data_IF_518352425841
#
_entry.id   IF_518352425841
#
_cell.length_a   1.000
_cell.length_b   1.000
_cell.length_c   1.000
_cell.angle_alpha   90.00
_cell.angle_beta   90.00
_cell.angle_gamma   90.00
#
_symmetry.space_group_name_H-M   'P 1'
#
loop_
_entity.id
_entity.type
_entity.pdbx_description
1 polymer ?
#
# COMPACT_ATOMS: atom_id res chain seq x y z
N UNK A 1 24.68 -2.73 31.52
CA UNK A 1 25.40 -3.33 29.84
C UNK A 1 23.53 -2.99 29.16
N UNK A 2 23.93 -2.14 28.39
CA UNK A 2 22.06 -2.15 27.56
C UNK A 2 22.16 -2.59 26.24
N UNK A 3 21.88 -3.73 26.33
CA UNK A 3 21.61 -4.61 25.10
C UNK A 3 20.58 -3.65 24.08
N UNK A 4 21.57 -3.66 22.87
CA UNK A 4 20.91 -3.27 21.72
C UNK A 4 20.45 -4.52 21.37
N UNK A 5 18.77 -4.23 21.04
CA UNK A 5 18.19 -5.33 20.50
C UNK A 5 18.71 -4.95 19.11
N UNK A 6 18.07 -6.46 18.01
CA UNK A 6 18.36 -6.56 16.63
C UNK A 6 18.01 -5.36 16.36
N UNK A 7 18.17 -4.66 15.28
CA UNK A 7 17.47 -3.69 14.40
C UNK A 7 16.49 -4.02 13.70
N UNK A 8 15.27 -3.99 14.49
CA UNK A 8 14.21 -4.77 13.49
C UNK A 8 13.75 -3.85 12.66
N UNK A 9 14.43 -4.79 11.27
CA UNK A 9 13.41 -3.87 10.26
C UNK A 9 12.04 -4.08 10.25
N UNK A 10 11.27 -2.96 10.37
CA UNK A 10 9.64 -2.47 10.49
C UNK A 10 9.49 -3.95 10.11
N UNK A 11 8.32 -4.68 10.68
CA UNK A 11 7.42 -5.87 9.74
C UNK A 11 7.12 -5.22 8.47
N UNK A 12 6.94 -6.14 7.41
CA UNK A 12 6.29 -5.63 6.11
C UNK A 12 4.88 -5.35 6.16
N UNK A 13 4.35 -5.93 7.02
CA UNK A 13 2.59 -5.70 6.61
C UNK A 13 2.67 -4.57 8.03
N UNK A 14 3.44 -4.51 9.09
CA UNK A 14 3.53 -3.11 9.76
C UNK A 14 3.53 -1.60 8.48
N UNK A 15 4.71 -1.85 7.97
CA UNK A 15 5.18 -0.61 6.97
C UNK A 15 4.00 -0.28 5.77
N UNK A 16 3.14 -1.65 5.47
CA UNK A 16 2.24 -1.70 4.28
C UNK A 16 1.13 -0.90 5.22
N UNK A 17 0.66 -0.97 6.36
CA UNK A 17 -0.63 -0.64 7.40
C UNK A 17 -0.13 1.11 7.51
N UNK A 18 0.92 1.15 7.70
CA UNK A 18 1.37 2.89 7.86
C UNK A 18 1.63 3.49 6.39
N UNK A 19 1.96 3.14 5.36
CA UNK A 19 1.89 3.79 4.21
C UNK A 19 0.68 3.67 3.82
N UNK A 20 -0.37 2.88 3.81
CA UNK A 20 -1.66 2.57 2.88
C UNK A 20 -2.03 3.72 3.92
N UNK A 21 -2.51 3.54 5.37
CA UNK A 21 -3.37 4.55 5.90
C UNK A 21 -2.75 6.32 5.81
N UNK A 22 -1.51 6.65 5.60
CA UNK A 22 -1.09 7.66 5.11
C UNK A 22 -0.91 8.24 3.57
N UNK A 23 -1.28 7.47 2.83
CA UNK A 23 -1.85 7.59 1.27
C UNK A 23 -3.23 7.61 0.91
N UNK A 24 -4.15 7.18 1.45
CA UNK A 24 -5.74 7.48 1.76
C UNK A 24 -5.75 9.04 2.63
N UNK A 25 -5.23 8.56 3.79
CA UNK A 25 -5.64 10.08 4.47
C UNK A 25 -5.03 11.09 3.41
N UNK A 26 -4.06 11.58 2.72
CA UNK A 26 -3.49 12.06 1.97
C UNK A 26 -4.36 12.43 0.40
N UNK A 27 -5.23 11.21 0.34
CA UNK A 27 -5.93 11.59 -0.95
C UNK A 27 -7.75 12.10 -0.54
N UNK A 28 -7.47 11.78 0.48
CA UNK A 28 -8.84 12.31 1.25
C UNK A 28 -8.74 13.94 2.18
N UNK A 29 -8.11 14.65 2.45
CA UNK A 29 -7.27 15.70 2.63
C UNK A 29 -7.27 16.53 1.32
N UNK A 30 -7.14 15.73 0.16
CA UNK A 30 -7.28 16.55 -0.90
C UNK A 30 -6.22 17.42 -0.96
N UNK A 31 -4.92 17.29 -0.35
CA UNK A 31 -3.49 17.33 -0.58
C UNK A 31 -2.85 17.35 -1.71
N UNK A 32 -3.71 16.82 -3.25
CA UNK A 32 -3.14 16.47 -4.41
C UNK A 32 -2.10 15.03 -4.10
N UNK A 33 -1.76 14.81 -5.03
CA UNK A 33 -1.27 13.28 -5.18
C UNK A 33 0.34 13.03 -4.60
N UNK A 34 -0.01 12.67 -3.80
CA UNK A 34 1.89 12.62 -2.97
C UNK A 34 2.56 11.13 -3.71
N UNK A 35 3.61 11.66 -4.63
CA UNK A 35 4.50 10.78 -4.96
C UNK A 35 5.41 9.83 -3.93
N UNK A 36 5.49 10.99 -3.19
CA UNK A 36 6.52 9.90 -1.72
C UNK A 36 5.92 9.60 -1.19
N UNK A 37 4.29 9.21 -0.45
CA UNK A 37 4.00 8.39 -0.04
C UNK A 37 3.52 7.54 -0.40
N UNK A 38 3.26 7.56 -2.29
CA UNK A 38 2.37 6.60 -3.39
C UNK A 38 3.63 5.78 -2.87
N UNK A 39 5.13 5.59 -3.50
CA UNK A 39 6.31 5.05 -3.51
C UNK A 39 6.50 4.28 -2.02
N UNK A 40 6.33 4.94 -1.26
CA UNK A 40 6.41 4.40 0.29
C UNK A 40 5.36 3.17 -0.16
N UNK A 41 4.44 3.35 -0.38
CA UNK A 41 3.23 2.49 -0.42
C UNK A 41 3.55 0.93 -1.20
N UNK A 42 4.25 1.50 -2.82
CA UNK A 42 4.41 0.83 -3.38
C UNK A 42 5.83 -0.77 -3.22
N UNK A 43 6.72 0.14 -2.34
CA UNK A 43 7.87 -0.37 -2.03
C UNK A 43 6.96 -1.44 -0.75
N UNK A 44 6.34 -1.12 -0.15
CA UNK A 44 5.83 -2.06 1.21
C UNK A 44 4.81 -2.79 1.08
N UNK A 45 4.14 -3.33 -0.32
CA UNK A 45 3.57 -4.21 -1.27
C UNK A 45 4.37 -5.36 -1.80
N UNK A 46 5.88 -4.49 -2.30
CA UNK A 46 6.61 -5.73 -2.97
C UNK A 46 7.15 -6.29 -1.72
N UNK A 47 7.76 -5.85 -0.61
CA UNK A 47 8.21 -6.49 0.32
C UNK A 47 7.21 -7.52 1.50
N UNK A 48 5.67 -6.85 0.92
CA UNK A 48 5.06 -7.93 1.61
C UNK A 48 4.53 -9.02 0.75
N UNK A 49 5.09 -9.22 -0.46
CA UNK A 49 4.82 -9.93 -1.86
C UNK A 49 6.21 -10.87 -1.38
N UNK A 50 7.38 -10.41 -1.38
CA UNK A 50 8.21 -11.22 -1.00
C UNK A 50 7.88 -11.86 0.13
N UNK A 51 7.65 -11.49 0.99
CA UNK A 51 7.57 -11.90 2.57
C UNK A 51 6.69 -13.24 2.67
N UNK A 52 5.56 -13.15 2.20
CA UNK A 52 4.06 -13.75 2.07
C UNK A 52 4.36 -15.15 1.05
N UNK A 53 5.31 -14.77 -0.02
CA UNK A 53 5.63 -15.70 -1.40
C UNK A 53 6.26 -17.05 -0.32
N UNK A 54 6.52 -17.18 0.56
CA UNK A 54 7.03 -18.84 1.41
C UNK A 54 5.85 -18.80 2.65
N UNK A 55 5.05 -18.20 2.60
CA UNK A 55 3.67 -18.72 3.43
C UNK A 55 2.20 -18.83 3.00
N UNK A 56 2.14 -20.41 3.56
CA UNK A 56 0.62 -20.91 2.85
C UNK A 56 -0.33 -20.02 3.02
N UNK A 57 -0.21 -18.76 4.15
CA UNK A 57 -1.45 -17.97 3.75
C UNK A 57 -1.22 -15.96 4.60
N UNK A 58 -2.12 -15.42 3.92
CA UNK A 58 -1.74 -13.85 4.29
C UNK A 58 -2.14 -13.41 5.11
N UNK A 59 -1.52 -12.80 6.29
CA UNK A 59 -2.29 -11.82 7.39
C UNK A 59 -3.70 -11.20 7.03
N UNK A 60 -4.32 -11.63 7.83
CA UNK A 60 -5.91 -11.44 7.42
C UNK A 60 -5.87 -9.89 7.30
N UNK A 61 -5.24 -8.72 8.44
CA UNK A 61 -5.22 -7.70 8.31
C UNK A 61 -4.45 -7.09 6.51
N UNK A 62 -3.25 -8.17 6.61
CA UNK A 62 -2.78 -7.46 5.36
C UNK A 62 -4.27 -7.87 4.33
N UNK A 63 -4.54 -9.02 4.14
CA UNK A 63 -5.63 -9.30 3.09
C UNK A 63 -7.15 -8.19 2.93
N UNK A 64 -6.90 -7.74 4.42
CA UNK A 64 -8.36 -6.81 4.30
C UNK A 64 -7.85 -5.39 3.79
N UNK A 65 -6.53 -4.84 3.86
CA UNK A 65 -5.93 -3.57 2.86
C UNK A 65 -5.87 -4.05 1.71
N UNK A 66 -5.31 -5.33 1.33
CA UNK A 66 -5.19 -5.72 -0.51
C UNK A 66 -6.74 -5.33 -1.20
N UNK A 67 -8.04 -6.06 -0.29
CA UNK A 67 -9.10 -5.67 -1.08
C UNK A 67 -9.77 -4.46 -1.25
N UNK A 68 -8.84 -3.52 -0.23
CA UNK A 68 -9.76 -2.41 -0.01
C UNK A 68 -9.47 -1.07 -1.16
N UNK A 69 -8.04 -1.83 -1.34
CA UNK A 69 -6.90 -0.60 -1.82
C UNK A 69 -7.57 0.54 -3.48
N UNK A 70 -7.92 -0.46 -4.07
CA UNK A 70 -8.62 -0.11 -5.00
C UNK A 70 -9.73 0.21 -5.42
N UNK A 71 -10.54 0.30 -4.75
CA UNK A 71 -11.70 0.91 -4.55
C UNK A 71 -11.85 1.90 -3.69
N UNK A 72 -10.74 2.25 -2.60
CA UNK A 72 -10.89 2.96 -2.00
C UNK A 72 -9.53 4.17 -2.66
N UNK A 73 -8.91 3.88 -3.58
CA UNK A 73 -7.91 4.70 -4.46
C UNK A 73 -9.04 5.31 -5.60
N UNK A 74 -9.48 4.40 -5.90
CA UNK A 74 -10.81 4.91 -6.85
C UNK A 74 -11.70 5.79 -6.98
N UNK A 75 -12.55 5.50 -5.65
CA UNK A 75 -13.44 6.39 -5.08
C UNK A 75 -12.65 7.80 -4.54
N UNK A 76 -11.45 8.35 -4.04
CA UNK A 76 -11.05 8.97 -3.98
C UNK A 76 -10.69 10.14 -5.13
N UNK A 77 -10.59 9.35 -6.58
CA UNK A 77 -10.12 10.58 -7.94
C UNK A 77 -11.26 11.01 -7.72
N UNK A 78 -12.57 10.64 -7.88
CA UNK A 78 -13.98 12.15 -7.81
C UNK A 78 -12.99 12.94 -6.55
N UNK A 79 -12.66 13.20 -6.23
CA UNK A 79 -12.67 14.56 -5.15
C UNK A 79 -11.27 15.56 -6.47
N UNK A 80 -10.85 15.15 -7.46
CA UNK A 80 -10.23 15.88 -8.15
C UNK A 80 -10.61 15.66 -9.30
N UNK A 81 -9.61 16.66 -9.97
CA UNK A 81 -10.01 17.01 -11.26
C UNK A 81 -8.90 17.31 -12.37
N UNK A 82 -9.09 16.60 -13.39
CA UNK A 82 -8.22 17.10 -15.07
C UNK A 82 -7.16 15.86 -14.57
N UNK A 83 -5.89 16.13 -14.80
CA UNK A 83 -4.46 15.81 -14.80
C UNK A 83 -4.24 14.55 -13.54
N UNK A 84 -4.72 15.16 -12.23
CA UNK A 84 -4.84 14.78 -10.70
C UNK A 84 -5.80 13.25 -10.85
N UNK A 85 -7.24 13.76 -11.60
CA UNK A 85 -8.21 13.05 -11.38
C UNK A 85 -7.25 11.39 -12.34
N UNK A 86 -6.86 11.31 -13.22
CA UNK A 86 -6.22 10.94 -13.93
C UNK A 86 -5.02 10.03 -13.30
N UNK A 87 -4.20 10.72 -12.88
CA UNK A 87 -2.94 10.16 -12.34
C UNK A 87 -3.53 9.13 -10.67
N UNK A 88 -4.64 9.68 -9.82
CA UNK A 88 -5.46 9.04 -9.01
C UNK A 88 -5.48 7.58 -9.39
N UNK A 89 -6.09 7.48 -11.07
CA UNK A 89 -6.85 6.49 -11.24
C UNK A 89 -5.90 5.65 -11.84
N UNK A 90 -4.73 6.12 -12.87
CA UNK A 90 -3.60 5.26 -12.84
C UNK A 90 -2.95 4.77 -11.70
N UNK A 91 -2.61 5.19 -10.40
CA UNK A 91 -2.48 5.22 -9.57
C UNK A 91 -3.52 3.75 -8.76
N UNK A 92 -4.43 3.96 -8.96
CA UNK A 92 -5.60 2.69 -8.35
C UNK A 92 -4.74 1.46 -9.39
N UNK A 93 -4.92 1.22 -10.47
CA UNK A 93 -4.84 0.39 -11.25
C UNK A 93 -3.16 -0.47 -11.24
N UNK A 94 -2.13 0.30 -10.95
CA UNK A 94 -0.85 0.32 -10.81
C UNK A 94 -0.87 -0.60 -9.21
N UNK A 95 -1.85 -0.05 -8.00
CA UNK A 95 -1.69 -0.86 -7.15
C UNK A 95 -2.49 -2.00 -6.95
N UNK A 96 -3.30 -1.54 -8.29
CA UNK A 96 -3.99 -3.52 -8.30
C UNK A 96 -3.46 -4.36 -9.08
N UNK A 97 -2.54 -3.88 -9.61
CA UNK A 97 -1.35 -5.64 -10.04
C UNK A 97 -0.58 -5.26 -8.84
N UNK A 98 -0.55 -4.43 -8.09
CA UNK A 98 0.82 -5.42 -6.84
C UNK A 98 -0.12 -5.72 -6.10
N UNK A 99 -1.30 -5.20 -5.82
CA UNK A 99 -1.81 -6.68 -4.81
C UNK A 99 -2.44 -7.98 -5.35
N UNK A 100 -1.89 -8.05 -6.80
CA UNK A 100 -2.32 -9.30 -7.92
C UNK A 100 -0.88 -10.21 -7.49
N UNK A 101 0.30 -9.29 -7.13
CA UNK A 101 1.69 -10.34 -6.82
C UNK A 101 1.26 -10.63 -5.30
N UNK A 102 1.15 -9.74 -4.22
CA UNK A 102 0.96 -10.15 -3.45
C UNK A 102 0.06 -11.55 -2.90
N UNK A 103 -0.90 -11.38 -3.71
CA UNK A 103 -1.74 -12.58 -3.84
C UNK A 103 -1.78 -14.25 -4.71
N UNK A 104 -0.83 -13.27 -5.85
CA UNK A 104 0.00 -14.59 -6.30
C UNK A 104 0.72 -15.80 -5.84
N UNK A 105 -0.16 -17.17 -5.11
CA UNK A 105 0.30 -18.06 -4.61
C UNK A 105 0.95 -18.81 -5.56
N UNK A 106 2.88 -19.16 -5.37
CA UNK A 106 3.49 -19.34 -6.23
C UNK A 106 3.85 -20.92 -5.42
#
# INVERSE_FOLDING_TARGET
MGERGPLMTPDPLEQMIAAWAAFDDSLRMRNGFNEVIYDSLKQSLHACADAWAMLDAIPRVGANILVDIFAATEANADLYEGELTDRVMEAAYELHDLVGECVALR
#
